data_IF_817075782016
#
_entry.id   IF_817075782016
#
_cell.length_a   1.000
_cell.length_b   1.000
_cell.length_c   1.000
_cell.angle_alpha   90.00
_cell.angle_beta   90.00
_cell.angle_gamma   90.00
#
_symmetry.space_group_name_H-M   'P 1'
#
loop_
_entity.id
_entity.type
_entity.pdbx_description
1 polymer ?
#
# COMPACT_ATOMS: atom_id res chain seq x y z
N UNK A 1 12.46 12.95 9.27
CA UNK A 1 13.72 13.75 9.53
C UNK A 1 13.29 15.55 9.52
N UNK A 2 12.47 16.14 9.40
CA UNK A 2 12.18 17.29 9.84
C UNK A 2 10.63 17.45 10.24
N UNK A 3 11.20 18.80 11.20
CA UNK A 3 9.87 18.82 12.31
C UNK A 3 9.73 17.70 13.20
N UNK A 4 10.61 17.54 14.23
CA UNK A 4 10.13 18.03 15.73
C UNK A 4 11.07 19.11 16.35
N UNK A 5 10.83 20.27 16.42
CA UNK A 5 11.29 21.37 17.60
C UNK A 5 10.06 22.21 18.24
N UNK A 6 10.47 21.65 19.52
CA UNK A 6 9.38 21.35 20.34
C UNK A 6 8.71 23.22 20.70
N UNK A 7 7.44 23.02 20.87
CA UNK A 7 7.27 24.06 22.12
C UNK A 7 7.11 23.21 23.58
N UNK A 8 8.33 23.86 24.37
CA UNK A 8 8.41 23.37 25.52
C UNK A 8 7.44 24.56 26.07
N UNK A 9 6.38 24.55 26.41
CA UNK A 9 5.56 25.64 27.34
C UNK A 9 6.10 25.27 28.53
N UNK A 10 6.71 26.54 28.96
CA UNK A 10 7.22 27.15 30.29
C UNK A 10 6.44 27.20 31.11
N UNK A 11 5.70 25.82 32.01
CA UNK A 11 4.60 26.10 33.14
C UNK A 11 5.40 26.37 34.14
N UNK A 12 5.19 27.61 34.82
CA UNK A 12 5.48 27.93 36.17
C UNK A 12 5.49 27.06 37.61
N UNK A 13 6.33 26.59 38.08
CA UNK A 13 6.01 25.78 39.32
C UNK A 13 5.54 27.05 40.96
N UNK A 14 4.03 26.58 40.86
CA UNK A 14 3.72 27.04 42.23
C UNK A 14 3.15 26.46 43.26
N UNK A 15 3.35 25.75 43.90
CA UNK A 15 3.40 24.88 44.65
C UNK A 15 1.97 25.37 45.70
N UNK A 16 1.04 25.03 46.18
CA UNK A 16 0.21 25.45 46.96
C UNK A 16 -0.07 24.32 47.24
N UNK A 17 -0.97 23.57 48.61
CA UNK A 17 -0.86 22.52 49.36
C UNK A 17 -2.31 22.20 49.39
N UNK A 18 -2.79 20.61 49.00
CA UNK A 18 -3.50 20.36 49.81
C UNK A 18 -5.22 20.23 49.73
N UNK A 19 -5.80 19.52 48.64
CA UNK A 19 -6.85 18.87 49.02
C UNK A 19 -7.15 17.77 48.26
N UNK A 20 -7.20 16.35 48.68
CA UNK A 20 -8.30 14.71 48.67
C UNK A 20 -8.12 14.35 47.17
N UNK A 21 -6.66 13.73 46.92
CA UNK A 21 -6.98 12.94 45.69
C UNK A 21 -8.34 12.03 45.80
N UNK A 22 -9.28 12.40 44.72
CA UNK A 22 -10.32 11.40 44.18
C UNK A 22 -9.45 10.79 43.06
N UNK A 23 -9.18 9.35 43.15
CA UNK A 23 -8.65 8.67 42.02
C UNK A 23 -9.62 8.36 40.86
N UNK A 24 -8.77 9.11 39.61
CA UNK A 24 -9.30 9.15 38.61
C UNK A 24 -8.26 7.99 37.99
N UNK A 25 -8.92 6.73 37.57
CA UNK A 25 -7.91 6.00 37.33
C UNK A 25 -7.11 6.15 35.63
N UNK A 26 -6.09 6.64 35.40
CA UNK A 26 -5.38 7.05 34.15
C UNK A 26 -5.17 5.60 33.85
N UNK A 27 -5.79 5.81 32.84
CA UNK A 27 -6.03 4.32 32.11
C UNK A 27 -4.82 4.43 31.45
N UNK A 28 -3.31 4.59 31.42
CA UNK A 28 -2.42 3.85 30.94
C UNK A 28 -3.09 2.57 29.73
N UNK A 29 -2.53 2.33 28.71
CA UNK A 29 -2.91 1.41 28.34
C UNK A 29 -1.60 0.27 28.11
N UNK A 30 -1.70 -0.31 29.75
CA UNK A 30 -1.05 -1.64 29.97
C UNK A 30 -0.83 -2.44 28.70
N UNK A 31 0.19 -2.61 28.28
CA UNK A 31 0.43 -3.29 26.70
C UNK A 31 0.37 -5.03 26.60
N UNK A 32 -0.88 -5.10 26.14
CA UNK A 32 -1.86 -6.66 26.63
C UNK A 32 -1.40 -7.29 25.53
N UNK A 33 -1.02 -8.23 25.66
CA UNK A 33 -0.48 -9.29 24.81
C UNK A 33 -0.89 -9.71 23.66
N UNK A 34 -2.67 -9.54 23.94
CA UNK A 34 -3.62 -9.20 23.51
C UNK A 34 -3.62 -8.93 21.78
N UNK A 35 -2.79 -7.89 21.87
CA UNK A 35 -2.57 -6.75 20.81
C UNK A 35 -2.14 -7.69 19.18
N UNK A 36 -1.29 -8.81 19.29
CA UNK A 36 -1.30 -9.41 18.32
C UNK A 36 -1.96 -10.36 17.97
N UNK A 37 -2.77 -10.85 18.95
CA UNK A 37 -4.00 -12.14 18.84
C UNK A 37 -5.02 -11.96 17.80
N UNK A 38 -4.96 -10.75 16.97
CA UNK A 38 -6.24 -10.62 15.57
C UNK A 38 -5.34 -10.38 14.62
N UNK A 39 -4.23 -10.06 14.40
CA UNK A 39 -3.10 -9.73 13.13
C UNK A 39 -2.23 -11.11 12.80
N UNK A 40 -2.50 -11.80 13.50
CA UNK A 40 -1.42 -13.42 13.32
C UNK A 40 -1.70 -13.75 12.24
N UNK A 41 -3.36 -14.16 11.52
CA UNK A 41 -3.82 -14.74 10.32
C UNK A 41 -3.49 -14.04 8.80
N UNK A 42 -3.66 -12.83 9.40
CA UNK A 42 -3.55 -11.98 7.82
C UNK A 42 -2.34 -11.91 7.99
N UNK A 43 -1.50 -11.78 9.02
CA UNK A 43 0.68 -12.19 8.97
C UNK A 43 1.12 -13.10 7.93
N UNK A 44 0.62 -14.50 8.87
CA UNK A 44 0.35 -15.83 8.13
C UNK A 44 0.19 -15.86 6.82
N UNK A 45 -0.68 -15.73 6.42
CA UNK A 45 -1.49 -15.48 5.33
C UNK A 45 -0.59 -14.25 3.90
N UNK A 46 -0.13 -13.45 4.43
CA UNK A 46 0.82 -12.46 3.96
C UNK A 46 2.20 -12.58 3.89
N UNK A 47 2.34 -13.76 5.18
CA UNK A 47 3.95 -13.82 4.49
C UNK A 47 4.18 -15.29 3.81
N UNK A 48 3.04 -15.72 3.47
CA UNK A 48 2.87 -16.99 2.65
C UNK A 48 3.13 -16.25 0.98
N UNK A 49 2.72 -15.54 1.21
CA UNK A 49 2.14 -14.80 -0.72
C UNK A 49 3.20 -14.14 -0.75
N UNK A 50 4.20 -13.49 0.36
CA UNK A 50 5.16 -12.86 -0.10
C UNK A 50 6.19 -13.66 -0.11
N UNK A 51 6.54 -14.77 0.70
CA UNK A 51 7.27 -16.01 0.24
C UNK A 51 7.32 -16.64 -1.38
N UNK A 52 5.81 -16.90 -1.69
CA UNK A 52 5.59 -17.18 -3.02
C UNK A 52 6.16 -16.11 -3.91
N UNK A 53 5.92 -14.75 -3.95
CA UNK A 53 6.66 -14.02 -4.97
C UNK A 53 7.97 -14.04 -4.92
N UNK A 54 8.71 -14.04 -3.63
CA UNK A 54 10.11 -14.43 -4.01
C UNK A 54 10.29 -15.47 -4.57
N UNK A 55 10.07 -16.79 -4.57
CA UNK A 55 9.64 -17.84 -5.17
C UNK A 55 9.30 -18.01 -6.47
N UNK A 56 8.67 -17.14 -6.81
CA UNK A 56 8.58 -16.84 -9.06
C UNK A 56 9.07 -15.70 -9.12
N UNK A 57 9.77 -14.84 -8.85
CA UNK A 57 10.73 -13.95 -9.18
C UNK A 57 12.09 -14.43 -9.51
N UNK A 58 12.42 -15.56 -8.84
CA UNK A 58 13.82 -16.55 -8.67
C UNK A 58 13.14 -17.23 -9.62
N UNK A 59 12.44 -17.96 -10.10
CA UNK A 59 11.98 -18.74 -11.13
C UNK A 59 11.55 -17.65 -12.30
N UNK A 60 11.41 -16.57 -12.28
CA UNK A 60 11.20 -15.54 -13.45
C UNK A 60 12.84 -15.05 -13.99
N UNK A 61 13.74 -15.18 -13.07
CA UNK A 61 15.40 -14.97 -13.30
C UNK A 61 16.00 -16.21 -13.89
N UNK A 62 15.39 -17.49 -13.58
CA UNK A 62 16.12 -19.26 -13.70
C UNK A 62 15.28 -18.94 -15.34
N UNK A 63 14.28 -18.72 -15.89
CA UNK A 63 13.32 -18.99 -17.40
C UNK A 63 14.23 -17.89 -17.91
N UNK A 64 14.78 -16.91 -17.62
CA UNK A 64 15.38 -15.37 -18.14
C UNK A 64 17.02 -16.05 -18.62
N UNK A 65 17.45 -16.51 -18.11
CA UNK A 65 19.12 -17.62 -17.95
C UNK A 65 18.84 -18.77 -18.51
N UNK A 66 18.13 -19.49 -19.01
CA UNK A 66 17.67 -20.37 -19.73
C UNK A 66 17.16 -19.96 -21.09
N UNK A 67 17.48 -19.15 -21.65
CA UNK A 67 16.79 -18.30 -22.64
C UNK A 67 15.16 -18.77 -22.98
N UNK A 68 14.16 -19.07 -21.67
CA UNK A 68 13.05 -18.95 -21.87
C UNK A 68 12.16 -17.98 -22.06
N UNK A 69 12.17 -16.89 -22.52
CA UNK A 69 11.91 -15.61 -22.81
C UNK A 69 10.21 -15.63 -22.43
N UNK A 70 9.56 -16.47 -23.18
CA UNK A 70 8.17 -16.25 -23.37
C UNK A 70 8.04 -16.94 -22.26
N UNK A 71 7.83 -17.81 -21.68
CA UNK A 71 7.81 -18.28 -20.21
C UNK A 71 8.07 -17.60 -19.43
N UNK A 72 8.92 -16.49 -19.11
CA UNK A 72 9.59 -15.60 -18.86
C UNK A 72 8.62 -14.52 -18.77
N UNK A 73 8.02 -13.95 -19.36
CA UNK A 73 7.43 -12.96 -19.45
C UNK A 73 5.72 -13.50 -19.17
N UNK A 74 5.64 -14.74 -19.46
CA UNK A 74 3.75 -14.96 -19.01
C UNK A 74 4.19 -15.48 -17.38
N UNK A 75 4.66 -15.85 -16.94
CA UNK A 75 4.88 -15.92 -15.81
C UNK A 75 4.79 -14.43 -14.75
N UNK A 76 5.67 -13.46 -15.00
CA UNK A 76 5.49 -12.53 -14.48
C UNK A 76 4.67 -11.50 -14.80
N UNK A 77 3.50 -11.65 -16.18
CA UNK A 77 2.49 -11.13 -16.00
C UNK A 77 1.18 -11.72 -15.14
N UNK A 78 1.34 -13.09 -15.52
CA UNK A 78 0.40 -13.33 -14.56
C UNK A 78 0.86 -13.55 -12.72
N UNK A 79 1.91 -13.19 -12.73
CA UNK A 79 2.17 -12.65 -11.13
C UNK A 79 1.58 -11.64 -10.52
N UNK A 80 1.63 -10.90 -11.96
CA UNK A 80 1.23 -9.07 -11.56
C UNK A 80 -0.38 -9.24 -11.02
N UNK A 81 -0.85 -9.87 -12.43
CA UNK A 81 -2.42 -10.28 -12.41
C UNK A 81 -3.06 -10.41 -11.25
N UNK A 82 -2.52 -11.97 -10.39
CA UNK A 82 -2.37 -12.70 -9.51
C UNK A 82 -2.56 -11.55 -8.18
N UNK A 83 -1.52 -11.12 -7.90
CA UNK A 83 -1.44 -9.71 -7.24
C UNK A 83 -1.87 -8.93 -6.86
N UNK A 84 -2.49 -8.02 -7.75
CA UNK A 84 -3.31 -6.64 -7.44
C UNK A 84 -4.66 -7.26 -7.88
N UNK A 85 -5.23 -8.85 -8.46
CA UNK A 85 -6.40 -9.12 -8.00
C UNK A 85 -6.91 -9.64 -6.23
N UNK A 86 -6.07 -10.11 -5.88
CA UNK A 86 -5.78 -9.98 -4.61
C UNK A 86 -6.17 -8.66 -3.86
N UNK A 87 -5.38 -7.79 -4.12
CA UNK A 87 -5.37 -6.75 -4.13
C UNK A 87 -6.81 -5.66 -3.75
N UNK A 88 -7.38 -5.93 -4.68
CA UNK A 88 -8.35 -5.51 -4.86
C UNK A 88 -9.75 -6.09 -3.77
N UNK A 89 -9.27 -7.58 -4.21
CA UNK A 89 -10.59 -8.06 -3.17
C UNK A 89 -10.55 -7.77 -1.79
N UNK A 90 -8.71 -7.55 -1.20
CA UNK A 90 -8.30 -7.36 0.21
C UNK A 90 -9.03 -5.95 0.64
N UNK A 91 -8.65 -4.80 -0.72
CA UNK A 91 -9.16 -3.51 -0.51
C UNK A 91 -10.41 -3.30 -0.54
N UNK A 92 -11.34 -4.24 -0.97
CA UNK A 92 -12.86 -4.03 -0.78
C UNK A 92 -12.82 -4.93 0.71
N UNK A 93 -12.47 -5.81 1.23
CA UNK A 93 -13.07 -6.35 2.50
C UNK A 93 -12.44 -5.40 3.18
N UNK A 94 -11.39 -4.85 3.50
CA UNK A 94 -10.63 -3.81 4.08
C UNK A 94 -11.78 -2.23 4.28
N UNK A 95 -12.27 -2.01 3.17
CA UNK A 95 -12.99 -0.56 3.27
C UNK A 95 -14.74 -1.51 3.74
N UNK A 96 -14.88 -2.03 3.26
CA UNK A 96 -16.42 -2.97 4.36
C UNK A 96 -16.29 -3.24 5.84
N UNK A 97 -15.06 -3.35 6.43
CA UNK A 97 -14.76 -3.70 7.75
C UNK A 97 -14.30 -2.50 7.89
N UNK A 98 -13.90 -1.42 7.51
CA UNK A 98 -13.77 -0.03 8.37
C UNK A 98 -14.58 0.83 8.38
N UNK A 99 -15.96 0.43 7.90
CA UNK A 99 -16.67 1.50 7.33
C UNK A 99 -17.51 1.65 9.29
N UNK A 100 -17.25 0.60 9.73
CA UNK A 100 -18.17 0.92 11.11
C UNK A 100 -17.43 1.51 12.32
N UNK A 101 -15.98 2.29 11.75
CA UNK A 101 -14.96 2.88 12.77
C UNK A 101 -16.02 4.19 12.57
N UNK A 102 -15.63 5.06 13.44
CA UNK A 102 -15.93 6.67 13.11
C UNK A 102 -15.23 7.61 12.45
N UNK A 103 -15.75 8.42 12.09
CA UNK A 103 -14.98 9.77 11.17
C UNK A 103 -14.26 10.71 12.15
N UNK A 104 -12.87 11.06 11.73
CA UNK A 104 -11.77 11.62 12.78
C UNK A 104 -11.68 12.96 11.85
N UNK A 105 -11.00 13.97 12.30
CA UNK A 105 -10.20 15.27 11.82
C UNK A 105 -9.02 15.32 11.17
N UNK A 106 -8.88 15.29 10.31
CA UNK A 106 -7.39 14.74 9.61
C UNK A 106 -6.28 16.12 9.87
N UNK A 107 -5.21 15.67 10.77
CA UNK A 107 -4.12 16.48 10.58
C UNK A 107 -3.44 17.15 9.52
N UNK A 108 -2.59 18.20 9.40
CA UNK A 108 -2.13 18.87 8.63
C UNK A 108 -1.30 17.54 8.41
N UNK A 109 -0.91 16.97 9.17
CA UNK A 109 0.58 15.62 8.74
C UNK A 109 -0.27 14.75 7.79
N UNK A 110 -1.27 14.46 7.98
CA UNK A 110 -2.21 13.01 7.32
C UNK A 110 -2.56 13.93 6.17
N UNK A 111 -2.80 15.27 5.69
CA UNK A 111 -3.18 15.77 4.26
C UNK A 111 -2.21 16.13 3.50
N UNK A 112 -0.40 15.99 4.09
CA UNK A 112 0.27 15.82 3.48
C UNK A 112 1.22 14.68 2.86
N UNK A 113 0.85 13.65 3.55
CA UNK A 113 1.02 11.81 2.99
C UNK A 113 0.12 11.82 2.34
N UNK A 114 -1.23 12.44 2.36
CA UNK A 114 -2.54 12.08 1.48
C UNK A 114 -1.74 12.94 -0.24
N UNK A 115 -1.11 13.81 -0.14
CA UNK A 115 -0.56 14.52 -1.45
C UNK A 115 0.51 13.87 -2.19
N UNK A 116 1.16 13.06 -1.11
CA UNK A 116 2.94 12.68 -1.33
C UNK A 116 2.15 10.97 -2.44
N UNK A 117 1.11 10.52 -1.79
CA UNK A 117 0.32 9.23 -2.08
C UNK A 117 -0.29 9.38 -3.72
N UNK A 118 -0.81 10.56 -3.83
CA UNK A 118 -1.67 11.28 -5.15
C UNK A 118 -0.38 11.17 -6.20
N UNK A 119 0.47 11.96 -5.79
CA UNK A 119 1.49 11.89 -6.45
C UNK A 119 2.41 10.71 -7.42
N UNK A 120 2.46 9.58 -6.07
CA UNK A 120 2.84 8.44 -6.58
C UNK A 120 1.97 7.57 -7.61
N UNK A 121 0.29 7.84 -7.28
CA UNK A 121 -0.17 6.86 -8.47
C UNK A 121 -0.47 8.02 -9.60
N UNK A 122 -0.44 9.15 -9.46
CA UNK A 122 -0.03 10.19 -11.12
C UNK A 122 0.93 9.59 -11.79
N UNK A 123 2.34 8.97 -11.45
CA UNK A 123 3.04 8.65 -11.85
C UNK A 123 2.78 7.18 -12.66
N UNK A 124 1.88 6.24 -11.34
CA UNK A 124 1.56 4.84 -12.04
C UNK A 124 0.28 5.18 -12.74
N UNK A 125 -0.47 5.67 -12.98
CA UNK A 125 -1.74 5.94 -14.16
C UNK A 125 -1.00 6.51 -15.42
N UNK A 126 0.26 7.56 -15.17
CA UNK A 126 0.85 7.52 -16.50
C UNK A 126 1.52 6.68 -17.10
N UNK A 127 2.59 5.67 -16.29
CA UNK A 127 3.04 4.81 -16.90
C UNK A 127 1.87 3.97 -17.94
N UNK A 128 1.22 3.33 -16.86
CA UNK A 128 0.10 2.23 -17.05
C UNK A 128 -0.87 2.61 -18.78
N UNK A 129 -0.92 3.77 -18.82
CA UNK A 129 -1.37 4.71 -20.20
C UNK A 129 -0.67 4.31 -21.27
N UNK A 130 0.64 4.84 -20.81
CA UNK A 130 2.03 4.35 -21.88
C UNK A 130 2.09 3.06 -22.05
N UNK A 131 1.90 2.30 -21.70
CA UNK A 131 1.69 0.56 -21.94
C UNK A 131 0.90 0.37 -22.19
N UNK A 132 -0.32 0.67 -21.79
CA UNK A 132 -1.49 0.53 -22.57
C UNK A 132 -2.04 0.28 -24.01
N UNK A 133 -1.33 1.45 -24.45
CA UNK A 133 -1.61 2.04 -26.10
C UNK A 133 -0.93 0.79 -26.86
N UNK A 134 0.28 0.73 -27.11
CA UNK A 134 0.91 -0.47 -27.74
C UNK A 134 0.54 -1.86 -27.52
N UNK A 135 -0.13 -2.23 -26.31
CA UNK A 135 -0.73 -3.48 -26.08
C UNK A 135 -2.09 -3.64 -27.25
N UNK A 136 -2.85 -2.93 -26.60
CA UNK A 136 -4.11 -2.78 -27.50
C UNK A 136 -3.54 -2.64 -28.95
N UNK A 137 -2.45 -2.50 -29.54
CA UNK A 137 -2.68 -2.08 -30.82
C UNK A 137 -1.65 -3.74 -31.56
N UNK A 138 -1.35 -4.32 -30.08
CA UNK A 138 -0.37 -5.51 -30.75
C UNK A 138 -0.94 -6.93 -31.73
N UNK A 139 -1.11 -7.05 -32.75
CA UNK A 139 -1.18 -7.74 -33.85
C UNK A 139 -0.58 -8.83 -34.20
N UNK A 140 -1.05 -10.17 -34.23
CA UNK A 140 -0.31 -11.34 -35.18
C UNK A 140 -0.09 -11.81 -33.45
N UNK A 141 1.37 -12.47 -33.90
CA UNK A 141 2.06 -13.13 -32.94
C UNK A 141 2.35 -12.34 -31.73
N UNK A 142 1.96 -11.20 -31.69
CA UNK A 142 2.07 -10.88 -29.80
C UNK A 142 0.71 -10.39 -29.90
N UNK A 143 -0.16 -10.89 -30.09
CA UNK A 143 -1.80 -11.06 -29.40
C UNK A 143 -2.35 -11.19 -28.44
N UNK A 144 -1.13 -12.34 -28.50
CA UNK A 144 -1.93 -13.11 -26.70
C UNK A 144 -0.74 -12.35 -26.16
N UNK A 145 0.43 -12.08 -25.96
CA UNK A 145 1.06 -11.15 -24.89
C UNK A 145 0.66 -9.87 -24.48
N UNK A 146 0.08 -8.86 -25.94
CA UNK A 146 -0.72 -8.06 -26.20
C UNK A 146 -1.84 -7.61 -24.74
N UNK A 147 -2.55 -8.60 -25.08
CA UNK A 147 -4.22 -9.15 -24.36
C UNK A 147 -3.76 -9.40 -22.90
N UNK A 148 -2.68 -10.43 -22.19
CA UNK A 148 -2.04 -10.20 -20.67
C UNK A 148 -1.34 -8.92 -20.38
N UNK A 149 -0.80 -8.10 -21.54
CA UNK A 149 -0.24 -6.45 -20.92
C UNK A 149 -1.44 -5.50 -20.24
N UNK A 150 -2.50 -5.74 -21.80
CA UNK A 150 -3.69 -5.04 -21.36
C UNK A 150 -4.62 -5.52 -20.14
N UNK A 151 -4.87 -6.89 -19.69
CA UNK A 151 -5.37 -7.24 -18.64
C UNK A 151 -4.52 -6.80 -16.98
N UNK A 152 -3.05 -6.24 -17.29
CA UNK A 152 -2.33 -6.37 -16.10
C UNK A 152 -2.32 -4.96 -16.06
N UNK A 153 -2.64 -4.03 -17.10
CA UNK A 153 -2.13 -2.48 -17.11
C UNK A 153 -3.93 -1.77 -16.54
N UNK A 154 -5.05 -2.54 -16.90
CA UNK A 154 -6.53 -2.05 -16.13
C UNK A 154 -6.71 -2.74 -14.98
N UNK A 155 -6.12 -3.78 -14.72
CA UNK A 155 -6.14 -4.51 -13.28
C UNK A 155 -5.24 -3.44 -12.41
N UNK A 156 -4.07 -2.93 -12.53
CA UNK A 156 -3.16 -2.33 -11.74
C UNK A 156 -3.82 -1.09 -11.29
N UNK A 157 -4.13 -0.65 -12.46
CA UNK A 157 -4.68 1.32 -12.41
C UNK A 157 -6.31 0.70 -11.30
N UNK A 158 -6.88 -0.30 -11.62
CA UNK A 158 -8.15 -0.23 -10.72
C UNK A 158 -7.53 -0.89 -9.07
N UNK A 159 -6.45 -1.50 -9.42
CA UNK A 159 -6.36 -1.64 -7.66
C UNK A 159 -5.17 -0.63 -7.08
N UNK A 160 -4.56 0.70 -7.90
CA UNK A 160 -4.04 1.39 -7.08
C UNK A 160 -5.53 2.34 -7.01
N UNK A 161 -6.23 2.98 -7.62
CA UNK A 161 -7.09 3.17 -7.33
C UNK A 161 -7.63 3.09 -6.03
N UNK A 162 -8.20 1.83 -6.26
CA UNK A 162 -8.97 1.60 -4.81
C UNK A 162 -7.90 1.35 -3.77
N UNK A 163 -7.07 1.53 -3.33
CA UNK A 163 -5.78 1.41 -2.82
C UNK A 163 -5.68 2.54 -2.23
N UNK A 164 -5.72 3.49 -3.20
CA UNK A 164 -5.95 4.93 -2.36
C UNK A 164 -6.78 5.53 -1.88
N UNK A 165 -8.10 4.97 -2.62
CA UNK A 165 -9.70 5.04 -1.75
C UNK A 165 -9.23 4.74 -0.36
N UNK A 166 -9.23 3.51 -0.28
CA UNK A 166 -8.94 2.56 0.66
C UNK A 166 -8.06 3.73 2.24
N UNK A 167 -6.84 4.40 1.28
CA UNK A 167 -5.68 5.11 2.66
C UNK A 167 -6.88 6.08 3.05
N UNK A 168 -7.02 6.80 1.88
CA UNK A 168 -7.67 8.37 2.23
C UNK A 168 -8.99 8.09 3.10
N UNK A 169 -9.56 6.95 2.77
CA UNK A 169 -10.84 6.48 3.73
C UNK A 169 -10.73 6.18 5.08
N UNK A 170 -9.26 5.06 4.66
CA UNK A 170 -8.72 4.54 6.58
C UNK A 170 -8.23 5.77 7.47
N UNK A 171 -7.38 6.84 6.98
CA UNK A 171 -6.70 7.42 7.31
C UNK A 171 -7.19 8.37 8.36
N UNK A 172 -9.08 8.19 8.45
CA UNK A 172 -9.93 9.01 8.42
C UNK A 172 -10.78 8.39 9.68
N UNK A 173 -10.04 7.21 9.60
CA UNK A 173 -11.23 6.25 10.44
C UNK A 173 -10.51 6.20 11.89
N UNK A 174 -11.39 6.16 12.87
CA UNK A 174 -11.34 5.75 14.32
C UNK A 174 -12.03 5.09 15.25
N UNK A 175 -11.40 3.88 16.18
CA UNK A 175 -12.25 3.60 17.31
C UNK A 175 -12.92 4.73 18.15
N UNK A 176 -14.24 4.59 17.83
CA UNK A 176 -15.16 5.77 19.16
C UNK A 176 -15.69 4.77 20.14
N UNK A 177 -15.64 3.44 20.31
CA UNK A 177 -16.14 2.56 21.68
C UNK A 177 -14.64 1.59 21.57
N UNK A 178 -15.39 1.29 23.43
CA UNK A 178 -14.04 0.53 23.95
C UNK A 178 -14.37 -0.96 23.61
N UNK A 179 -15.55 -1.16 22.29
CA UNK A 179 -15.42 -2.51 22.02
C UNK A 179 -15.21 -2.37 20.80
N UNK A 180 -14.88 -1.18 20.15
CA UNK A 180 -14.04 -1.35 18.33
C UNK A 180 -12.74 -1.25 19.13
N UNK A 181 -12.37 -0.93 20.07
CA UNK A 181 -10.61 -1.46 20.28
C UNK A 181 -10.62 -2.71 20.58
N UNK A 182 -11.47 -3.51 21.14
CA UNK A 182 -10.98 -4.30 21.82
C UNK A 182 -11.02 -5.48 20.26
N UNK A 183 -12.22 -5.30 19.61
CA UNK A 183 -12.36 -6.03 18.39
C UNK A 183 -11.68 -5.79 17.39
N UNK A 184 -11.38 -4.69 16.90
CA UNK A 184 -10.68 -4.40 16.15
C UNK A 184 -10.66 -4.62 14.45
N UNK A 185 -12.16 -3.99 14.18
CA UNK A 185 -12.52 -4.34 12.89
C UNK A 185 -11.64 -4.09 11.94
N UNK A 186 -11.81 -4.94 11.14
CA UNK A 186 -10.32 -4.85 9.46
C UNK A 186 -8.97 -5.13 9.98
N UNK A 187 -8.15 -5.18 11.08
CA UNK A 187 -7.20 -5.20 11.45
C UNK A 187 -6.44 -6.10 10.51
N UNK A 188 -7.06 -7.59 10.77
CA UNK A 188 -6.51 -8.55 10.27
C UNK A 188 -6.21 -8.54 8.82
N UNK A 189 -6.85 -8.00 7.70
CA UNK A 189 -7.09 -7.35 6.74
C UNK A 189 -5.74 -6.53 6.04
N UNK A 190 -5.72 -5.65 6.86
CA UNK A 190 -5.01 -4.42 6.80
C UNK A 190 -3.81 -5.21 7.51
N UNK A 191 -3.27 -5.95 8.30
CA UNK A 191 -1.96 -6.35 8.49
C UNK A 191 -1.49 -7.42 6.79
N UNK A 192 -2.63 -8.15 6.19
CA UNK A 192 -2.07 -8.80 5.20
C UNK A 192 -2.17 -7.77 3.59
N UNK A 193 -2.65 -6.93 3.99
CA UNK A 193 -2.30 -5.62 3.20
C UNK A 193 -1.30 -5.13 3.16
N UNK A 194 -0.60 -5.07 4.22
CA UNK A 194 0.84 -4.59 4.83
C UNK A 194 1.51 -5.35 3.74
N UNK A 195 1.71 -6.36 3.89
CA UNK A 195 2.63 -7.34 3.43
C UNK A 195 1.68 -7.81 2.21
N UNK A 196 1.40 -7.61 1.24
CA UNK A 196 1.04 -7.62 -0.09
C UNK A 196 1.37 -6.57 -0.65
N UNK A 197 1.50 -5.03 0.14
CA UNK A 197 1.85 -4.13 -0.56
C UNK A 197 3.83 -4.23 -0.58
N UNK A 198 4.04 -4.86 0.81
CA UNK A 198 5.37 -4.88 0.44
C UNK A 198 5.87 -5.47 -0.06
N UNK A 199 4.78 -7.19 -0.96
CA UNK A 199 5.26 -8.50 -2.34
C UNK A 199 5.04 -7.36 -3.38
N UNK A 200 4.20 -6.62 -3.33
CA UNK A 200 4.12 -6.02 -4.85
C UNK A 200 5.15 -4.79 -5.04
N UNK A 201 5.72 -4.27 -4.00
CA UNK A 201 7.09 -3.50 -4.03
C UNK A 201 8.44 -3.62 -4.51
N UNK A 202 8.55 -5.37 -3.95
CA UNK A 202 9.59 -6.33 -4.08
C UNK A 202 9.56 -6.56 -5.49
N UNK A 203 8.34 -7.15 -5.73
CA UNK A 203 8.49 -7.59 -7.07
C UNK A 203 8.61 -6.67 -8.53
N UNK A 204 8.00 -5.33 -8.14
CA UNK A 204 8.22 -4.13 -8.84
C UNK A 204 9.06 -3.77 -9.15
N UNK A 205 10.32 -3.53 -8.01
CA UNK A 205 11.80 -2.96 -7.87
C UNK A 205 12.73 -3.88 -8.51
N UNK A 206 12.75 -5.64 -8.14
CA UNK A 206 13.24 -6.37 -8.89
C UNK A 206 12.74 -7.16 -10.26
N UNK A 207 11.85 -7.22 -10.57
CA UNK A 207 11.02 -7.79 -11.85
C UNK A 207 10.97 -6.51 -12.67
N UNK A 208 10.59 -5.53 -12.84
CA UNK A 208 10.18 -4.24 -13.74
C UNK A 208 11.71 -4.07 -14.62
N UNK A 209 13.00 -3.81 -14.28
CA UNK A 209 13.80 -3.94 -15.64
C UNK A 209 14.18 -4.47 -16.31
N UNK A 210 13.35 -5.75 -16.77
CA UNK A 210 13.39 -6.63 -17.40
C UNK A 210 12.08 -6.48 -18.59
N UNK A 211 11.18 -6.22 -17.64
CA UNK A 211 10.02 -5.52 -18.86
C UNK A 211 10.15 -4.46 -19.44
N UNK A 212 10.75 -3.30 -19.48
CA UNK A 212 11.27 -2.65 -20.18
C UNK A 212 11.96 -2.90 -21.20
N UNK A 213 12.70 -4.12 -21.56
CA UNK A 213 12.77 -4.47 -22.46
C UNK A 213 12.30 -5.13 -23.48
N UNK A 214 10.81 -5.30 -23.42
CA UNK A 214 9.80 -6.26 -24.86
C UNK A 214 9.70 -5.22 -25.62
N UNK A 215 9.88 -5.75 -26.68
CA UNK A 215 10.15 -5.29 -28.11
C UNK A 215 9.22 -4.32 -28.72
N UNK A 216 7.74 -5.14 -28.02
CA UNK A 216 6.91 -4.14 -28.10
C UNK A 216 6.53 -2.66 -27.84
N UNK A 217 6.81 -2.47 -26.76
CA UNK A 217 7.07 -0.73 -26.21
C UNK A 217 8.39 -0.08 -26.85
N UNK A 218 9.49 -0.96 -27.13
CA UNK A 218 10.43 -0.26 -27.82
C UNK A 218 10.22 -0.02 -29.79
N UNK A 219 9.64 -1.10 -29.54
CA UNK A 219 9.35 -0.62 -31.64
C UNK A 219 8.25 0.36 -31.81
N UNK A 220 7.29 0.32 -30.50
CA UNK A 220 6.05 1.42 -30.78
C UNK A 220 6.27 3.21 -30.52
N UNK A 221 7.71 3.16 -29.30
CA UNK A 221 8.17 4.57 -29.01
C UNK A 221 9.99 4.42 -29.41
N UNK A 222 10.03 5.50 -30.09
CA UNK A 222 10.94 5.49 -30.09
C UNK A 222 12.19 5.44 -28.91
N UNK A 223 12.97 4.79 -29.36
CA UNK A 223 14.09 4.65 -27.95
C UNK A 223 14.31 5.77 -26.70
N UNK A 224 14.56 6.70 -27.13
CA UNK A 224 14.87 7.58 -26.47
C UNK A 224 13.32 8.45 -25.31
N UNK A 225 12.52 8.21 -25.95
CA UNK A 225 10.82 8.46 -25.51
C UNK A 225 10.67 7.32 -24.77
N UNK A 226 10.84 5.98 -24.84
CA UNK A 226 10.55 5.54 -24.19
C UNK A 226 11.96 5.24 -22.68
N UNK A 227 12.48 5.51 -22.60
CA UNK A 227 13.57 5.56 -21.84
C UNK A 227 13.20 6.84 -20.62
N UNK A 228 12.66 7.99 -21.45
CA UNK A 228 12.02 9.39 -20.60
C UNK A 228 11.23 8.80 -20.37
N UNK A 229 9.77 8.25 -20.75
CA UNK A 229 8.71 7.74 -19.95
C UNK A 229 9.04 7.27 -18.73
N UNK A 230 9.90 5.94 -19.19
CA UNK A 230 10.04 5.14 -17.83
C UNK A 230 10.87 5.45 -16.70
N UNK A 231 12.12 6.19 -16.77
CA UNK A 231 12.89 7.12 -16.30
C UNK A 231 12.26 8.18 -15.44
N UNK A 232 11.23 8.29 -15.47
CA UNK A 232 10.44 9.24 -14.59
C UNK A 232 9.30 8.81 -14.36
N UNK A 233 8.79 7.79 -14.51
CA UNK A 233 7.25 6.50 -14.10
C UNK A 233 7.93 5.80 -13.10
N UNK A 234 9.29 5.22 -12.98
CA UNK A 234 9.44 4.28 -12.19
C UNK A 234 9.40 3.94 -10.83
N UNK A 235 10.64 5.75 -10.50
CA UNK A 235 10.75 5.88 -9.31
C UNK A 235 9.36 6.16 -8.79
N UNK A 236 8.86 7.06 -9.19
CA UNK A 236 7.30 7.03 -9.01
C UNK A 236 6.31 6.11 -8.35
N UNK A 237 6.09 4.96 -9.14
CA UNK A 237 5.72 3.56 -9.21
C UNK A 237 6.45 2.94 -7.77
N UNK A 238 7.69 3.02 -7.49
CA UNK A 238 8.55 2.04 -6.22
C UNK A 238 8.11 2.88 -5.24
N UNK A 239 7.91 4.31 -5.25
CA UNK A 239 7.37 5.76 -4.14
C UNK A 239 6.11 5.09 -3.96
N UNK A 240 5.40 4.81 -4.54
CA UNK A 240 3.85 4.44 -4.47
C UNK A 240 3.43 3.74 -3.52
N UNK A 241 4.28 2.47 -4.26
CA UNK A 241 3.97 1.34 -3.18
C UNK A 241 5.03 1.50 -2.17
N UNK A 242 5.92 1.77 -1.67
CA UNK A 242 6.25 1.83 -0.63
C UNK A 242 5.64 2.93 0.55
N UNK A 243 5.04 4.25 0.12
CA UNK A 243 4.60 5.27 0.83
C UNK A 243 2.95 5.04 0.89
N UNK A 244 2.78 3.52 0.39
CA UNK A 244 1.28 2.93 0.48
C UNK A 244 1.27 2.30 1.94
N UNK A 245 2.70 1.88 2.01
CA UNK A 245 2.65 0.58 2.69
C UNK A 245 2.93 1.54 4.30
N UNK A 246 3.21 2.44 4.13
CA UNK A 246 3.83 3.44 5.14
C UNK A 246 2.48 4.01 5.38
N UNK A 247 1.57 4.79 4.73
CA UNK A 247 0.09 4.74 4.93
C UNK A 247 -0.58 3.90 5.82
N UNK A 248 -0.61 2.65 5.04
CA UNK A 248 -1.38 1.41 5.58
C UNK A 248 -0.37 0.97 6.97
N UNK A 249 0.40 1.68 7.34
CA UNK A 249 0.94 1.09 8.78
C UNK A 249 0.89 1.92 10.05
N UNK A 250 0.61 3.12 9.26
CA UNK A 250 -0.04 4.70 10.20
C UNK A 250 -1.70 3.87 10.65
N UNK A 251 -2.61 3.97 9.56
CA UNK A 251 -3.89 3.15 9.90
C UNK A 251 -3.95 2.09 10.99
N UNK A 252 -2.93 1.22 10.59
CA UNK A 252 -2.91 -0.17 11.73
C UNK A 252 -2.37 0.74 12.87
N UNK A 253 -1.63 1.64 13.02
CA UNK A 253 -1.28 1.71 14.42
C UNK A 253 -2.34 2.60 15.16
N UNK A 254 -2.97 3.49 14.36
CA UNK A 254 -3.64 4.58 15.13
C UNK A 254 -5.49 4.05 14.82
N UNK A 255 -5.69 3.40 13.81
CA UNK A 255 -7.05 3.67 13.50
C UNK A 255 -8.02 2.82 14.87
N UNK A 256 -7.39 2.27 16.19
CA UNK A 256 -8.16 1.91 17.26
C UNK A 256 -7.70 2.24 18.62
N UNK A 257 -6.91 3.54 18.78
CA UNK A 257 -6.25 4.03 19.27
C UNK A 257 -7.74 5.72 19.52
N UNK A 258 -7.49 5.95 21.45
CA UNK A 258 -8.84 6.50 21.58
C UNK A 258 -7.95 7.45 21.54
N UNK A 259 -7.82 8.78 21.04
CA UNK A 259 -7.75 10.13 21.63
C UNK A 259 -8.66 10.43 22.22
N UNK A 260 -8.43 10.73 23.90
CA UNK A 260 -9.54 11.66 24.69
C UNK A 260 -9.99 12.65 23.86
N UNK A 261 -11.18 13.10 23.52
CA UNK A 261 -11.91 13.92 23.20
C UNK A 261 -11.70 15.25 24.14
N UNK A 262 -10.94 16.44 24.63
CA UNK A 262 -11.17 17.23 25.13
C UNK A 262 -12.56 17.47 25.32
N UNK A 263 -13.87 16.88 26.11
CA UNK A 263 -14.90 17.81 26.62
C UNK A 263 -14.57 18.95 26.46
N UNK A 264 -15.15 19.88 25.32
CA UNK A 264 -16.18 21.19 25.36
C UNK A 264 -17.02 21.11 26.10
#
# INVERSE_FOLDING_TARGET
MFQRIGHVGHRNDRRKPGIIEKHGSRILPRDNPSECHRAHKGLFVGLLLFLATLVVLALFYIFMRSHNYSGAITLYQASYITLFSVGIVAASIALYQLRVLSLRELSEEDAFDDNLLLIGLLGMLFYDMFLLVPAVEAKGENSTAGSMFVGKAIIEMVQALLQVFLILEGSRRQAATVNHMARKPGRTIITFLLILNLAMWIFNTFGLKYAENHSIYRSYYTGIAWKIITHLSLPLIIFFRFHSTVCLADIWTNAYRMHSCASV
#
